data_IF_446348911193
#
_entry.id   IF_446348911193
#
_cell.length_a   1.000
_cell.length_b   1.000
_cell.length_c   1.000
_cell.angle_alpha   90.00
_cell.angle_beta   90.00
_cell.angle_gamma   90.00
#
_symmetry.space_group_name_H-M   'P 1'
#
loop_
_entity.id
_entity.type
_entity.pdbx_description
1 polymer ?
#
# COMPACT_ATOMS: atom_id res chain seq x y z
N UNK A 1 -17.94 -17.63 -10.22
CA UNK A 1 -18.50 -16.40 -10.39
C UNK A 1 -17.39 -15.33 -10.79
N UNK A 2 -17.18 -14.84 -11.78
CA UNK A 2 -16.34 -14.17 -12.43
C UNK A 2 -16.36 -12.85 -11.87
N UNK A 3 -14.52 -12.19 -11.60
CA UNK A 3 -14.52 -11.00 -11.42
C UNK A 3 -15.61 -9.67 -11.34
N UNK A 4 -16.18 -9.68 -12.75
CA UNK A 4 -17.32 -8.33 -13.00
C UNK A 4 -18.14 -9.00 -12.27
N UNK A 5 -18.64 -9.88 -11.83
CA UNK A 5 -19.94 -10.44 -10.90
C UNK A 5 -19.85 -10.36 -9.92
N UNK A 6 -18.53 -10.92 -9.18
CA UNK A 6 -18.35 -10.16 -7.96
C UNK A 6 -18.57 -8.37 -7.48
N UNK A 7 -17.94 -7.64 -8.51
CA UNK A 7 -17.75 -6.61 -8.62
C UNK A 7 -19.17 -5.88 -8.56
N UNK A 8 -20.18 -6.33 -9.14
CA UNK A 8 -21.35 -6.37 -9.28
C UNK A 8 -22.42 -6.38 -8.11
N UNK A 9 -22.02 -7.02 -7.29
CA UNK A 9 -22.55 -7.82 -6.07
C UNK A 9 -22.28 -6.70 -5.14
N UNK A 10 -20.60 -7.09 -5.03
CA UNK A 10 -20.29 -5.38 -4.46
C UNK A 10 -21.34 -4.33 -4.32
N UNK A 11 -21.34 -3.69 -5.27
CA UNK A 11 -22.00 -2.50 -5.58
C UNK A 11 -23.39 -2.46 -4.44
N UNK A 12 -23.86 -3.54 -5.43
CA UNK A 12 -25.19 -3.89 -4.49
C UNK A 12 -25.33 -4.06 -3.33
N UNK A 13 -24.38 -4.64 -2.47
CA UNK A 13 -24.38 -4.75 -0.99
C UNK A 13 -23.82 -3.88 -0.21
N UNK A 14 -22.99 -2.40 -1.07
CA UNK A 14 -22.80 -0.77 -0.32
C UNK A 14 -23.90 0.10 -0.50
N UNK A 15 -24.83 -0.23 -1.72
CA UNK A 15 -25.94 0.79 -2.07
C UNK A 15 -27.37 0.20 -1.27
N UNK A 16 -26.91 -0.99 -1.00
CA UNK A 16 -27.80 -1.53 0.25
C UNK A 16 -28.00 -1.69 2.24
N UNK A 17 -26.87 -1.22 2.10
CA UNK A 17 -25.55 -1.84 3.45
C UNK A 17 -26.50 -0.19 4.47
N UNK A 18 -26.57 -0.48 5.34
CA UNK A 18 -26.35 0.83 6.87
C UNK A 18 -24.83 1.69 6.65
N UNK A 19 -25.25 2.48 6.87
CA UNK A 19 -24.12 3.59 7.54
C UNK A 19 -22.89 3.05 7.98
N UNK A 20 -23.00 2.34 9.27
CA UNK A 20 -22.16 0.83 9.72
C UNK A 20 -21.51 0.11 9.25
N UNK A 21 -22.55 -0.65 8.27
CA UNK A 21 -21.79 -1.41 7.64
C UNK A 21 -20.59 -1.06 6.77
N UNK A 22 -21.29 0.18 6.02
CA UNK A 22 -20.33 1.13 4.46
C UNK A 22 -19.31 1.22 5.17
N UNK A 23 -18.84 1.96 6.47
CA UNK A 23 -18.13 2.91 6.93
C UNK A 23 -17.09 1.71 7.56
N UNK A 24 -17.63 0.23 7.95
CA UNK A 24 -16.59 -0.59 8.22
C UNK A 24 -16.11 -1.44 6.85
N UNK A 25 -16.99 -1.58 5.72
CA UNK A 25 -16.16 -1.87 4.88
C UNK A 25 -15.02 -1.08 4.26
N UNK A 26 -15.56 0.18 4.08
CA UNK A 26 -14.74 0.90 3.51
C UNK A 26 -13.17 1.32 4.27
N UNK A 27 -12.97 1.04 5.71
CA UNK A 27 -11.77 0.90 6.39
C UNK A 27 -11.27 -0.20 6.19
N UNK A 28 -11.68 -1.16 6.20
CA UNK A 28 -11.35 -2.90 5.87
C UNK A 28 -10.60 -2.61 3.99
N UNK A 29 -11.16 -2.29 3.28
CA UNK A 29 -10.60 -1.99 1.80
C UNK A 29 -9.46 -0.83 1.67
N UNK A 30 -9.84 0.21 2.54
CA UNK A 30 -8.48 1.13 3.16
C UNK A 30 -7.58 0.36 3.04
N UNK A 31 -7.62 -1.06 4.51
CA UNK A 31 -6.58 -1.32 4.54
C UNK A 31 -5.49 -2.19 4.36
N UNK A 32 -6.49 -2.82 3.27
CA UNK A 32 -6.12 -3.91 2.06
C UNK A 32 -4.89 -2.97 1.24
N UNK A 33 -5.79 -1.97 0.37
CA UNK A 33 -4.84 -1.09 -0.27
C UNK A 33 -3.43 -0.63 0.51
N UNK A 34 -3.73 0.04 1.53
CA UNK A 34 -2.78 0.10 2.24
C UNK A 34 -1.51 -0.99 2.22
N UNK A 35 -1.98 -1.93 2.83
CA UNK A 35 -0.97 -3.02 3.05
C UNK A 35 -0.03 -3.29 1.65
N UNK A 36 -1.03 -3.68 0.60
CA UNK A 36 -0.46 -3.53 -0.76
C UNK A 36 0.79 -2.64 -1.45
N UNK A 37 0.29 -1.60 -0.53
CA UNK A 37 1.38 -0.36 -0.87
C UNK A 37 2.81 -0.58 0.09
N UNK A 38 2.45 -1.20 1.22
CA UNK A 38 3.85 -1.36 2.32
C UNK A 38 4.51 -2.42 1.71
N UNK A 39 3.75 -3.78 1.25
CA UNK A 39 4.51 -4.44 1.09
C UNK A 39 4.90 -5.24 -0.54
N UNK A 40 4.57 -4.30 -1.43
CA UNK A 40 5.47 -3.26 -2.55
C UNK A 40 6.97 -2.52 -1.85
N UNK A 41 6.94 -1.59 -0.71
CA UNK A 41 7.91 -1.49 -0.47
C UNK A 41 8.89 -2.41 0.08
N UNK A 42 8.82 -2.91 0.58
CA UNK A 42 9.06 -3.98 1.34
C UNK A 42 9.77 -5.16 0.73
N UNK A 43 8.95 -5.52 -0.91
CA UNK A 43 9.98 -6.07 -1.88
C UNK A 43 10.62 -5.35 -2.67
N UNK A 44 10.54 -4.15 -2.95
CA UNK A 44 11.49 -2.93 -3.35
C UNK A 44 12.98 -2.89 -2.55
N UNK A 45 13.04 -2.83 -1.45
CA UNK A 45 13.95 -2.96 -0.22
C UNK A 45 14.41 -3.84 -0.35
N UNK A 46 13.74 -5.45 -0.41
CA UNK A 46 14.22 -6.50 -0.17
C UNK A 46 15.64 -6.82 -1.90
N UNK A 47 15.11 -5.97 -3.24
CA UNK A 47 15.84 -6.17 -3.96
C UNK A 47 17.31 -5.09 -3.84
N UNK A 48 16.47 -4.11 -3.44
CA UNK A 48 18.19 -2.93 -3.15
C UNK A 48 19.26 -3.79 -2.22
N UNK A 49 18.60 -4.43 -1.16
CA UNK A 49 19.69 -5.28 -0.38
C UNK A 49 20.50 -6.24 -1.17
N UNK A 50 19.59 -6.80 -1.75
CA UNK A 50 20.11 -8.36 -2.67
C UNK A 50 21.30 -7.50 -3.64
N UNK A 51 21.10 -6.64 -4.15
CA UNK A 51 21.95 -5.53 -4.83
C UNK A 51 22.95 -4.85 -4.56
N UNK A 52 23.11 -5.08 -3.42
CA UNK A 52 24.02 -4.51 -2.60
C UNK A 52 23.55 -2.71 -2.65
N UNK A 53 22.75 -2.47 -3.20
CA UNK A 53 22.20 -0.89 -3.32
C UNK A 53 22.09 -0.80 -1.54
N UNK A 54 23.03 -0.57 -1.01
CA UNK A 54 22.76 0.14 0.76
C UNK A 54 23.94 0.81 0.76
N UNK A 55 23.56 2.03 1.69
CA UNK A 55 24.23 2.88 1.86
C UNK A 55 24.40 3.20 3.31
N UNK A 56 25.83 2.90 3.97
CA UNK A 56 25.96 3.47 5.27
C UNK A 56 25.04 4.83 5.95
N UNK A 57 25.24 4.79 7.09
CA UNK A 57 24.44 6.00 7.52
C UNK A 57 25.61 7.38 7.53
N UNK A 58 26.78 7.11 7.12
CA UNK A 58 27.39 8.26 7.01
C UNK A 58 27.52 8.39 5.29
N UNK A 59 27.34 7.95 4.85
CA UNK A 59 27.18 8.37 2.79
C UNK A 59 25.17 8.74 2.94
N UNK A 60 24.56 8.23 3.44
CA UNK A 60 23.26 9.07 3.50
C UNK A 60 23.03 10.54 3.66
N UNK A 61 23.78 10.40 5.45
CA UNK A 61 23.85 11.83 5.66
C UNK A 61 24.63 12.88 4.77
N UNK A 62 25.92 12.32 3.94
CA UNK A 62 26.48 13.42 2.98
C UNK A 62 26.18 13.57 2.38
N UNK A 63 24.76 12.87 1.74
CA UNK A 63 23.40 12.30 0.78
C UNK A 63 22.67 13.95 0.86
N UNK A 64 22.18 14.14 2.21
CA UNK A 64 20.81 14.58 2.73
C UNK A 64 21.79 16.38 2.30
N UNK A 65 23.28 16.53 3.39
CA UNK A 65 23.86 17.51 3.05
C UNK A 65 23.86 18.37 1.74
N UNK A 66 23.78 17.51 0.55
CA UNK A 66 24.28 17.91 -0.68
C UNK A 66 22.51 18.49 -1.34
N UNK A 67 21.43 18.04 -0.67
CA UNK A 67 20.28 18.60 -0.93
C UNK A 67 19.88 19.56 -0.59
N UNK A 68 20.58 20.28 0.54
CA UNK A 68 20.75 21.76 1.43
C UNK A 68 21.22 22.86 0.65
N UNK A 69 21.97 22.23 -0.75
CA UNK A 69 22.90 23.54 -1.46
C UNK A 69 21.83 23.64 -2.27
#
# INVERSE_FOLDING_TARGET
METFEIKKELHSIIDSGNDKFVKNFYKIAKSYLRQLENDKRIFEGEEDIKEGKVHSQAEVQKMIESWMK
#
